data_IF_805403640207
#
_entry.id   IF_805403640207
#
_cell.length_a   1.000
_cell.length_b   1.000
_cell.length_c   1.000
_cell.angle_alpha   90.00
_cell.angle_beta   90.00
_cell.angle_gamma   90.00
#
_symmetry.space_group_name_H-M   'P 1'
#
loop_
_entity.id
_entity.type
_entity.pdbx_description
1 polymer ?
#
# COMPACT_ATOMS: atom_id res chain seq x y z
N UNK A 1 -21.24 0.75 -6.91
CA UNK A 1 -21.52 0.50 -5.35
C UNK A 1 -19.86 0.98 -5.21
N UNK A 2 -18.67 0.47 -5.63
CA UNK A 2 -17.32 0.96 -5.52
C UNK A 2 -16.91 2.63 -5.33
N UNK A 3 -17.84 3.34 -7.04
CA UNK A 3 -17.43 4.24 -6.48
C UNK A 3 -18.19 4.85 -5.17
N UNK A 4 -19.45 4.34 -4.78
CA UNK A 4 -19.76 5.67 -3.80
C UNK A 4 -18.65 5.17 -2.51
N UNK A 5 -18.23 3.44 -1.91
CA UNK A 5 -17.03 3.80 -1.25
C UNK A 5 -16.21 4.73 -1.03
N UNK A 6 -15.58 5.13 -2.17
CA UNK A 6 -14.48 5.82 -3.21
C UNK A 6 -15.15 7.68 -2.34
N UNK A 7 -16.24 8.15 -3.19
CA UNK A 7 -16.55 9.09 -2.79
C UNK A 7 -16.85 9.38 -1.31
N UNK A 8 -17.18 8.04 -0.47
CA UNK A 8 -17.69 8.33 0.64
C UNK A 8 -15.61 8.35 1.38
N UNK A 9 -15.09 8.12 1.28
CA UNK A 9 -13.74 7.86 1.54
C UNK A 9 -13.16 9.25 1.20
N UNK A 10 -13.57 9.80 0.14
CA UNK A 10 -12.86 11.34 0.04
C UNK A 10 -13.65 12.38 0.57
N UNK A 11 -14.98 12.01 1.14
CA UNK A 11 -15.48 12.65 1.55
C UNK A 11 -15.68 12.96 3.08
N UNK A 12 -14.87 11.82 3.71
CA UNK A 12 -14.49 11.88 5.40
C UNK A 12 -13.01 11.92 5.53
N UNK A 13 -12.22 11.62 4.11
CA UNK A 13 -10.76 11.47 4.30
C UNK A 13 -10.49 9.98 5.21
N UNK A 14 -11.36 9.22 5.25
CA UNK A 14 -11.04 8.32 5.86
C UNK A 14 -11.95 6.91 4.92
N UNK A 15 -10.90 5.82 5.10
CA UNK A 15 -11.60 4.81 4.54
C UNK A 15 -11.56 3.61 5.80
N UNK A 16 -12.67 3.20 5.97
CA UNK A 16 -13.38 2.65 7.15
C UNK A 16 -12.98 0.96 6.22
N UNK A 17 -12.66 0.51 7.86
CA UNK A 17 -12.61 -0.88 7.74
C UNK A 17 -13.47 -2.05 7.02
N UNK A 18 -14.81 -1.48 6.97
CA UNK A 18 -15.81 -2.31 6.47
C UNK A 18 -15.84 -1.63 4.93
N UNK A 19 -15.08 -0.35 4.39
CA UNK A 19 -15.27 -0.34 2.97
C UNK A 19 -14.18 -1.24 2.55
N UNK A 20 -12.43 -1.53 3.09
CA UNK A 20 -11.67 -2.42 2.72
C UNK A 20 -12.17 -3.55 2.61
N UNK A 21 -12.87 -4.10 3.81
CA UNK A 21 -13.35 -5.79 3.18
C UNK A 21 -14.18 -5.80 1.99
N UNK A 22 -15.18 -4.85 2.35
CA UNK A 22 -16.09 -4.59 0.81
C UNK A 22 -15.02 -4.97 -0.78
N UNK A 23 -14.07 -4.13 -0.73
CA UNK A 23 -13.26 -3.95 -1.84
C UNK A 23 -12.29 -5.09 -2.36
N UNK A 24 -11.63 -5.80 -0.86
CA UNK A 24 -11.34 -6.47 -0.94
C UNK A 24 -11.67 -7.80 -1.27
N UNK A 25 -13.23 -8.17 -1.25
CA UNK A 25 -13.76 -8.68 -1.40
C UNK A 25 -14.57 -9.41 -2.90
N UNK A 26 -14.60 -7.30 -3.33
CA UNK A 26 -14.69 -7.41 -5.04
C UNK A 26 -13.51 -7.92 -5.47
N UNK A 27 -12.68 -8.01 -5.21
CA UNK A 27 -11.33 -8.31 -5.96
C UNK A 27 -11.22 -9.86 -5.49
N UNK A 28 -11.48 -10.58 -4.49
CA UNK A 28 -11.50 -11.75 -4.54
C UNK A 28 -12.43 -12.21 -5.26
N UNK A 29 -13.52 -11.79 -5.92
CA UNK A 29 -14.49 -12.70 -6.87
C UNK A 29 -14.49 -12.09 -7.91
N UNK A 30 -13.44 -10.99 -8.50
CA UNK A 30 -13.14 -10.75 -9.70
C UNK A 30 -14.36 -10.20 -10.43
N UNK A 31 -15.26 -9.67 -9.60
CA UNK A 31 -16.82 -9.63 -10.33
C UNK A 31 -16.48 -7.86 -10.42
N UNK A 32 -15.44 -7.41 -10.81
CA UNK A 32 -15.74 -5.81 -10.78
C UNK A 32 -15.71 -5.24 -12.92
N UNK A 33 -16.44 -4.48 -12.91
CA UNK A 33 -16.04 -3.93 -14.09
C UNK A 33 -14.73 -2.58 -14.15
N UNK A 34 -14.78 -2.60 -15.27
CA UNK A 34 -13.58 -1.87 -15.69
C UNK A 34 -13.82 0.07 -15.13
N UNK A 35 -15.06 0.65 -14.85
CA UNK A 35 -14.94 1.23 -14.51
C UNK A 35 -14.70 1.36 -12.55
N UNK A 36 -14.95 0.35 -12.28
CA UNK A 36 -14.68 0.29 -10.91
C UNK A 36 -12.98 -0.22 -10.44
N UNK A 37 -12.10 -0.35 -11.46
CA UNK A 37 -11.10 -0.50 -11.85
C UNK A 37 -10.07 0.79 -11.66
N UNK A 38 -10.67 1.52 -12.47
CA UNK A 38 -10.51 3.06 -12.47
C UNK A 38 -10.55 3.85 -11.05
N UNK A 39 -12.25 3.89 -10.38
CA UNK A 39 -12.20 3.79 -8.61
C UNK A 39 -11.14 3.46 -7.52
N UNK A 40 -10.27 2.34 -8.27
CA UNK A 40 -10.00 1.24 -7.29
C UNK A 40 -8.45 2.26 -7.57
N UNK A 41 -7.61 2.55 -8.25
CA UNK A 41 -6.86 3.21 -8.50
C UNK A 41 -6.68 4.41 -8.36
N UNK A 42 -7.81 5.35 -8.16
CA UNK A 42 -7.97 6.50 -7.51
C UNK A 42 -7.85 6.59 -6.35
N UNK A 43 -8.31 5.46 -5.57
CA UNK A 43 -8.56 5.00 -4.40
C UNK A 43 -7.45 4.90 -3.64
N UNK A 44 -6.34 3.99 -4.44
CA UNK A 44 -5.34 3.60 -4.25
C UNK A 44 -4.10 4.59 -4.10
N UNK A 45 -4.18 5.96 -5.18
CA UNK A 45 -3.17 6.92 -5.24
C UNK A 45 -3.49 7.58 -3.95
N UNK A 46 -5.08 8.17 -3.57
CA UNK A 46 -5.07 9.00 -2.47
C UNK A 46 -5.14 8.37 -1.04
N UNK A 47 -4.56 7.00 -1.38
CA UNK A 47 -4.04 6.85 0.24
C UNK A 47 -2.55 6.60 0.10
N UNK A 48 -2.15 6.70 -1.02
CA UNK A 48 -0.32 6.23 -0.99
C UNK A 48 0.21 7.99 -1.06
N UNK A 49 -0.28 9.19 -1.46
CA UNK A 49 -0.40 10.62 -1.38
C UNK A 49 -0.67 10.55 0.37
N UNK A 50 -1.38 9.80 0.69
CA UNK A 50 -1.92 10.50 2.51
C UNK A 50 -3.20 11.66 2.09
N UNK A 51 -3.46 11.53 1.31
CA UNK A 51 -4.76 12.27 1.17
C UNK A 51 -6.06 11.89 1.87
N UNK A 52 -6.02 10.06 1.70
CA UNK A 52 -7.23 9.58 2.71
C UNK A 52 -6.34 8.63 3.73
N UNK A 53 -6.78 8.74 4.82
CA UNK A 53 -6.21 8.04 5.84
C UNK A 53 -6.93 6.68 5.95
N UNK A 54 -6.38 5.60 6.43
CA UNK A 54 -6.96 4.26 6.56
C UNK A 54 -7.41 4.41 8.10
N UNK A 55 -8.91 3.89 8.27
CA UNK A 55 -9.38 4.09 9.77
C UNK A 55 -8.32 2.85 10.55
N UNK A 56 -8.24 1.50 9.95
CA UNK A 56 -7.17 0.63 10.52
C UNK A 56 -6.49 0.37 9.32
N UNK A 57 -5.20 -0.17 9.68
CA UNK A 57 -3.64 -1.07 8.54
C UNK A 57 -4.89 -2.21 8.45
N UNK A 58 -5.09 -2.34 7.52
CA UNK A 58 -5.76 -3.92 6.56
C UNK A 58 -4.72 -4.21 5.45
N UNK A 59 -4.93 -5.56 5.66
CA UNK A 59 -3.86 -6.20 4.11
C UNK A 59 -4.62 -6.35 3.02
N UNK A 60 -5.92 -5.95 3.02
CA UNK A 60 -6.95 -5.85 1.55
C UNK A 60 -5.98 -4.87 0.95
N UNK A 61 -5.45 -3.35 1.30
CA UNK A 61 -4.46 -2.35 0.88
C UNK A 61 -3.02 -3.11 -0.02
N UNK A 62 -2.57 -3.87 0.98
CA UNK A 62 -1.29 -4.55 0.77
C UNK A 62 -1.79 -5.42 -0.82
N UNK A 63 -2.45 -5.94 -0.47
CA UNK A 63 -3.10 -7.02 -1.63
C UNK A 63 -3.59 -6.44 -3.27
N UNK A 64 -3.91 -5.23 -3.27
CA UNK A 64 -4.18 -4.09 -4.11
C UNK A 64 -2.84 -3.56 -4.45
N UNK A 65 -2.16 -3.35 -3.66
CA UNK A 65 -0.46 -3.14 -4.10
C UNK A 65 0.38 -3.83 -4.65
N UNK A 66 0.56 -5.10 -4.17
CA UNK A 66 0.93 -5.93 -4.92
C UNK A 66 0.46 -6.62 -6.05
N UNK A 67 -0.60 -6.59 -6.00
CA UNK A 67 -1.38 -6.82 -7.80
C UNK A 67 -1.32 -5.35 -8.58
N UNK A 68 -1.18 -4.60 -8.49
CA UNK A 68 -0.68 -3.41 -9.28
C UNK A 68 1.60 -3.81 -8.91
N UNK A 69 1.51 -4.17 -8.11
CA UNK A 69 3.68 -4.04 -8.27
C UNK A 69 3.61 -4.94 -9.02
N UNK A 70 2.87 -5.99 -9.18
CA UNK A 70 3.63 -6.89 -10.60
C UNK A 70 3.84 -5.92 -11.72
N UNK A 71 2.90 -5.22 -11.67
CA UNK A 71 3.52 -4.64 -13.15
C UNK A 71 4.87 -3.03 -13.08
N UNK A 72 5.19 -3.28 -12.23
CA UNK A 72 6.28 -2.12 -11.76
C UNK A 72 7.77 -3.06 -11.74
N UNK A 73 8.43 -2.80 -12.56
CA UNK A 73 10.19 -3.11 -12.40
C UNK A 73 10.33 -2.70 -11.04
N UNK A 74 10.87 -3.77 -10.15
CA UNK A 74 11.56 -3.58 -9.25
C UNK A 74 12.64 -3.04 -8.74
N UNK A 75 12.22 -1.30 -7.89
CA UNK A 75 13.05 -0.15 -7.71
C UNK A 75 13.80 -0.93 -6.82
N UNK A 76 15.30 -1.00 -7.35
CA UNK A 76 16.05 -1.37 -6.71
C UNK A 76 16.59 -1.22 -5.07
N UNK A 77 16.78 -1.71 -4.30
CA UNK A 77 17.18 -1.53 -3.10
C UNK A 77 18.14 -1.29 -2.89
N UNK A 78 18.61 0.01 -3.11
CA UNK A 78 20.06 0.22 -2.80
C UNK A 78 19.77 1.08 -1.69
N UNK A 79 19.65 0.42 -0.45
CA UNK A 79 20.37 0.97 0.67
C UNK A 79 20.44 0.52 2.11
N UNK A 80 21.83 -0.25 1.57
CA UNK A 80 22.10 -1.40 3.15
C UNK A 80 23.80 -1.03 3.05
N UNK A 81 24.08 -0.10 2.72
CA UNK A 81 25.44 -0.24 2.90
C UNK A 81 25.98 0.99 3.98
N UNK A 82 26.74 0.74 5.22
CA UNK A 82 26.57 1.34 6.83
C UNK A 82 26.17 0.50 7.92
N UNK A 83 26.64 -0.61 8.08
CA UNK A 83 27.04 -0.15 9.19
C UNK A 83 28.35 -1.31 9.32
N UNK A 84 29.74 -1.94 8.96
CA UNK A 84 30.23 -2.79 9.59
C UNK A 84 31.74 -2.13 9.80
N UNK A 85 32.43 -0.64 10.25
CA UNK A 85 33.54 -0.49 10.24
C UNK A 85 33.27 0.49 12.29
N UNK A 86 33.11 -0.39 13.11
CA UNK A 86 33.78 0.17 14.54
C UNK A 86 33.42 -1.60 15.52
N UNK A 87 34.76 -1.77 15.97
CA UNK A 87 34.20 -2.51 17.39
C UNK A 87 35.19 -3.82 16.90
N UNK A 88 36.30 -4.13 17.20
CA UNK A 88 36.99 -3.78 18.43
C UNK A 88 38.68 -4.72 18.76
N UNK A 89 39.47 -4.15 19.64
CA UNK A 89 40.54 -4.87 19.88
C UNK A 89 41.63 -5.03 19.62
N UNK A 90 42.84 -3.92 19.72
CA UNK A 90 43.98 -4.53 20.80
C UNK A 90 44.63 -5.79 20.34
N UNK A 91 45.90 -5.61 19.43
CA UNK A 91 47.32 -6.09 20.16
C UNK A 91 48.55 -5.32 19.90
N UNK A 92 49.43 -5.13 20.46
CA UNK A 92 50.46 -4.18 20.98
C UNK A 92 51.47 -3.85 20.06
N UNK A 93 52.07 -3.11 19.52
CA UNK A 93 53.58 -2.99 18.55
C UNK A 93 54.68 -3.82 19.84
N UNK A 94 55.95 -4.88 18.67
CA UNK A 94 57.17 -5.52 19.06
C UNK A 94 57.80 -4.83 18.11
#
# INVERSE_FOLDING_TARGET
MIRSLVESAFQTGCLSVASEGLIGQLLATKGYQSADLEALVILYNALNSGQIQREARSDAIERLAESFDTLRPRRANILRSQTQLGQAGLLQPR
#
